data_IF_427619135533
#
_entry.id   IF_427619135533
#
_cell.length_a   1.000
_cell.length_b   1.000
_cell.length_c   1.000
_cell.angle_alpha   90.00
_cell.angle_beta   90.00
_cell.angle_gamma   90.00
#
_symmetry.space_group_name_H-M   'P 1'
#
loop_
_entity.id
_entity.type
_entity.pdbx_description
1 polymer ?
#
# COMPACT_ATOMS: atom_id res chain seq x y z
N UNK A 1 31.87 46.98 19.40
CA UNK A 1 31.03 47.55 18.27
C UNK A 1 31.64 47.41 16.99
N UNK A 2 31.44 45.96 16.57
CA UNK A 2 32.17 45.59 15.51
C UNK A 2 31.64 45.68 14.34
N UNK A 3 32.55 46.75 13.86
CA UNK A 3 32.26 47.45 12.47
C UNK A 3 31.58 46.39 11.28
N UNK A 4 30.22 46.25 11.01
CA UNK A 4 29.92 45.63 9.74
C UNK A 4 30.69 46.30 8.49
N UNK A 5 31.23 45.40 7.37
CA UNK A 5 31.92 46.13 6.63
C UNK A 5 31.41 46.67 5.54
N UNK A 6 31.36 48.09 5.19
CA UNK A 6 30.48 48.95 4.01
C UNK A 6 30.38 47.76 3.10
N UNK A 7 29.16 47.24 2.82
CA UNK A 7 28.80 46.37 1.34
C UNK A 7 29.03 47.78 0.21
N UNK A 8 29.69 47.66 0.20
CA UNK A 8 29.61 48.75 -1.46
C UNK A 8 28.94 48.08 -2.41
N UNK A 9 27.67 48.37 -2.96
CA UNK A 9 27.07 48.64 -3.97
C UNK A 9 27.77 48.10 -5.37
N UNK A 10 29.04 47.22 -5.53
CA UNK A 10 29.21 46.86 -6.89
C UNK A 10 28.01 46.67 -7.58
N UNK A 11 28.05 46.74 -8.92
CA UNK A 11 27.31 46.06 -9.98
C UNK A 11 27.97 45.03 -10.20
N UNK A 12 28.95 44.49 -9.79
CA UNK A 12 29.81 43.50 -10.18
C UNK A 12 29.06 42.13 -9.94
N UNK A 13 29.16 41.39 -10.19
CA UNK A 13 28.39 40.24 -10.08
C UNK A 13 28.74 39.67 -8.65
N UNK A 14 28.76 38.73 -8.15
CA UNK A 14 29.29 38.11 -7.31
C UNK A 14 30.14 37.08 -7.77
N UNK A 15 31.19 36.19 -7.57
CA UNK A 15 31.98 35.66 -7.99
C UNK A 15 32.18 33.99 -7.40
N UNK A 16 31.30 33.51 -6.71
CA UNK A 16 30.69 32.42 -6.24
C UNK A 16 30.61 31.24 -7.27
N UNK A 17 31.33 30.44 -7.11
CA UNK A 17 31.17 29.42 -7.99
C UNK A 17 29.82 28.68 -8.50
N UNK A 18 28.81 28.65 -7.56
CA UNK A 18 27.39 28.45 -8.12
C UNK A 18 26.84 29.53 -8.59
N UNK A 19 27.39 31.22 -8.71
CA UNK A 19 26.47 32.17 -9.67
C UNK A 19 27.28 31.88 -10.72
N UNK A 20 28.38 31.78 -10.90
CA UNK A 20 29.12 31.94 -12.12
C UNK A 20 29.16 30.48 -13.16
N UNK A 21 28.52 29.42 -12.37
CA UNK A 21 28.02 27.80 -12.87
C UNK A 21 29.30 26.87 -13.04
N UNK A 22 30.52 27.36 -12.56
CA UNK A 22 31.37 26.80 -12.57
C UNK A 22 31.93 25.35 -11.51
N UNK A 23 30.45 25.08 -10.75
CA UNK A 23 30.71 23.96 -9.95
C UNK A 23 30.92 22.87 -11.17
N UNK A 24 32.12 21.44 -10.36
CA UNK A 24 32.50 20.76 -10.96
C UNK A 24 31.35 19.77 -11.22
N UNK A 25 30.85 19.31 -12.67
CA UNK A 25 30.02 18.60 -13.09
C UNK A 25 30.42 17.56 -13.90
N UNK A 26 29.70 16.38 -13.53
CA UNK A 26 30.83 14.96 -14.28
C UNK A 26 29.82 15.01 -15.35
N UNK A 27 29.98 15.06 -16.39
CA UNK A 27 29.37 15.17 -17.92
C UNK A 27 29.52 13.51 -18.45
N UNK A 28 28.27 12.85 -18.03
CA UNK A 28 28.30 11.12 -18.64
C UNK A 28 27.97 11.15 -20.00
N UNK A 29 28.44 10.60 -20.41
CA UNK A 29 28.41 10.12 -22.13
C UNK A 29 27.84 9.05 -22.21
N UNK A 30 26.90 8.74 -22.83
CA UNK A 30 25.67 7.74 -22.82
C UNK A 30 26.26 7.48 -24.65
N UNK A 31 27.74 6.82 -24.40
CA UNK A 31 27.90 5.68 -25.72
C UNK A 31 27.18 4.15 -26.04
N UNK A 32 26.89 3.83 -27.47
CA UNK A 32 25.96 2.89 -27.79
C UNK A 32 26.62 1.85 -26.83
N UNK A 33 28.19 1.41 -27.66
CA UNK A 33 28.70 0.51 -26.38
C UNK A 33 28.68 0.01 -25.02
N UNK A 34 28.76 1.59 -23.92
CA UNK A 34 28.22 1.60 -22.45
C UNK A 34 27.07 1.21 -22.23
N UNK A 35 26.10 1.81 -22.97
CA UNK A 35 24.28 1.77 -22.68
C UNK A 35 24.53 -0.11 -23.28
N UNK A 36 24.87 -0.78 -23.79
CA UNK A 36 24.36 -1.96 -24.37
C UNK A 36 24.95 -3.22 -23.32
N UNK A 37 26.28 -2.69 -22.43
CA UNK A 37 26.68 -3.76 -21.31
C UNK A 37 26.01 -3.31 -20.22
N UNK A 38 25.17 -2.40 -19.98
CA UNK A 38 24.71 -1.78 -18.75
C UNK A 38 23.19 -1.85 -18.78
N UNK A 39 22.80 -2.56 -20.29
CA UNK A 39 21.43 -3.38 -20.65
C UNK A 39 21.72 -4.70 -20.16
N UNK A 40 22.79 -5.41 -20.95
CA UNK A 40 22.91 -6.85 -20.52
C UNK A 40 22.79 -7.35 -19.30
N UNK A 41 24.46 -6.41 -18.64
CA UNK A 41 24.18 -6.55 -16.88
C UNK A 41 22.66 -6.75 -16.05
N UNK A 42 22.14 -5.93 -16.80
CA UNK A 42 21.03 -5.51 -15.86
C UNK A 42 20.34 -6.47 -16.14
N UNK A 43 19.24 -7.19 -18.05
CA UNK A 43 18.78 -8.49 -18.11
C UNK A 43 19.07 -9.26 -17.77
N UNK A 44 20.69 -9.66 -17.70
CA UNK A 44 20.96 -10.95 -16.47
C UNK A 44 20.94 -11.05 -14.99
N UNK A 45 20.64 -10.15 -14.63
CA UNK A 45 20.36 -9.59 -13.61
C UNK A 45 18.69 -10.02 -12.78
N UNK A 46 17.93 -9.33 -13.77
CA UNK A 46 16.41 -9.21 -13.81
C UNK A 46 16.04 -10.55 -14.00
N UNK A 47 16.70 -11.38 -14.89
CA UNK A 47 16.35 -12.88 -15.48
C UNK A 47 16.63 -13.77 -14.21
N UNK A 48 17.74 -13.87 -13.53
CA UNK A 48 18.31 -14.35 -12.37
C UNK A 48 17.07 -14.69 -11.24
N UNK A 49 16.59 -13.10 -10.80
CA UNK A 49 15.85 -12.47 -9.58
C UNK A 49 14.80 -12.98 -10.44
N UNK A 50 13.90 -12.89 -10.97
CA UNK A 50 12.87 -13.41 -11.98
C UNK A 50 12.62 -14.97 -11.65
N UNK A 51 13.84 -15.94 -12.09
CA UNK A 51 13.55 -17.27 -12.18
C UNK A 51 13.25 -17.65 -10.37
N UNK A 52 14.29 -16.77 -9.45
CA UNK A 52 14.28 -16.80 -8.10
C UNK A 52 12.64 -16.80 -7.76
N UNK A 53 11.85 -15.87 -7.77
CA UNK A 53 10.55 -15.32 -7.45
C UNK A 53 9.73 -16.10 -8.06
N UNK A 54 9.35 -16.69 -9.04
CA UNK A 54 8.55 -17.61 -9.78
C UNK A 54 8.98 -19.20 -9.19
N UNK A 55 9.82 -19.47 -8.64
CA UNK A 55 9.97 -20.69 -8.14
C UNK A 55 9.32 -20.64 -6.77
N UNK A 56 9.79 -19.60 -6.21
CA UNK A 56 9.19 -19.16 -4.83
C UNK A 56 7.92 -18.82 -4.64
N UNK A 57 7.28 -18.17 -5.69
CA UNK A 57 5.77 -18.33 -6.29
C UNK A 57 5.05 -19.47 -6.19
N UNK A 58 5.90 -20.41 -6.86
CA UNK A 58 4.97 -21.84 -7.16
C UNK A 58 5.39 -22.38 -5.54
N UNK A 59 6.29 -22.19 -5.07
CA UNK A 59 5.81 -23.43 -4.17
C UNK A 59 5.22 -22.87 -3.20
N UNK A 60 4.14 -22.05 -2.78
CA UNK A 60 3.63 -21.77 -1.86
C UNK A 60 2.13 -22.39 -2.10
N UNK A 61 1.22 -23.34 -1.57
CA UNK A 61 0.27 -24.19 -1.61
C UNK A 61 -0.85 -22.87 -0.91
N UNK A 62 -1.43 -22.64 -1.94
CA UNK A 62 -2.87 -21.76 -1.54
C UNK A 62 -4.16 -22.86 -1.87
N UNK A 63 -5.36 -21.90 -1.23
CA UNK A 63 -6.75 -22.89 -1.64
C UNK A 63 -7.59 -22.14 -1.07
N UNK A 64 -8.29 -21.07 -2.31
CA UNK A 64 -8.87 -20.62 -2.27
C UNK A 64 -10.69 -20.82 -2.35
N UNK A 65 -11.48 -20.73 -1.44
CA UNK A 65 -12.73 -21.42 -1.58
C UNK A 65 -14.15 -19.93 -1.83
N UNK A 66 -14.60 -20.06 -2.74
CA UNK A 66 -15.77 -19.22 -2.69
C UNK A 66 -17.22 -19.77 -2.07
N UNK A 67 -17.53 -19.02 -0.90
CA UNK A 67 -18.85 -19.60 -0.49
C UNK A 67 -19.99 -18.26 -0.52
N UNK A 68 -20.09 -17.49 -1.51
CA UNK A 68 -21.09 -16.79 -1.17
C UNK A 68 -22.25 -17.33 -1.72
N UNK A 69 -22.23 -18.61 -3.06
CA UNK A 69 -23.48 -19.26 -3.33
C UNK A 69 -23.82 -19.85 -2.45
N UNK A 70 -23.30 -20.99 -1.99
CA UNK A 70 -23.27 -21.87 -0.94
C UNK A 70 -23.84 -21.54 0.39
N UNK A 71 -23.50 -20.07 0.87
CA UNK A 71 -23.73 -19.59 2.01
C UNK A 71 -24.98 -19.02 1.53
N UNK A 72 -25.67 -18.94 0.56
CA UNK A 72 -26.65 -17.71 0.11
C UNK A 72 -27.88 -17.25 0.80
N UNK A 73 -28.18 -18.75 1.73
CA UNK A 73 -29.38 -18.49 2.08
C UNK A 73 -29.00 -17.88 3.54
N UNK A 74 -27.80 -17.79 4.43
CA UNK A 74 -27.80 -16.97 5.38
C UNK A 74 -26.79 -15.87 5.07
N UNK A 75 -26.64 -15.27 3.83
CA UNK A 75 -26.26 -14.72 3.07
C UNK A 75 -27.77 -13.19 3.01
N UNK A 76 -28.88 -13.69 2.77
CA UNK A 76 -30.04 -13.46 2.76
C UNK A 76 -30.92 -12.80 3.63
N UNK A 77 -30.62 -14.13 5.15
CA UNK A 77 -31.29 -13.96 6.42
C UNK A 77 -30.48 -12.09 7.06
N UNK A 78 -29.29 -12.31 6.58
CA UNK A 78 -28.60 -11.17 7.01
C UNK A 78 -28.69 -9.77 6.49
N UNK A 79 -29.19 -9.44 4.92
CA UNK A 79 -30.06 -8.60 4.53
C UNK A 79 -31.11 -7.41 5.79
N UNK A 80 -31.50 -8.60 6.02
CA UNK A 80 -32.21 -8.00 7.42
C UNK A 80 -31.65 -7.85 8.38
N UNK A 81 -31.34 -6.41 9.04
CA UNK A 81 -30.70 -6.27 9.87
C UNK A 81 -31.30 -7.10 11.69
N UNK A 82 -32.65 -7.01 11.75
CA UNK A 82 -32.98 -7.27 12.10
C UNK A 82 -33.02 -8.96 12.83
N UNK A 83 -32.47 -9.98 11.76
CA UNK A 83 -32.52 -11.17 12.03
C UNK A 83 -30.96 -11.48 12.40
N UNK A 84 -30.41 -10.40 13.07
CA UNK A 84 -28.85 -10.45 13.70
C UNK A 84 -28.75 -12.04 14.77
N UNK A 85 -29.52 -12.11 15.40
CA UNK A 85 -29.65 -12.60 16.65
C UNK A 85 -29.82 -13.91 16.00
N UNK A 86 -30.29 -14.74 14.82
CA UNK A 86 -30.75 -15.86 14.40
C UNK A 86 -29.92 -16.73 13.93
N UNK A 87 -29.41 -17.84 14.41
CA UNK A 87 -28.42 -18.33 13.94
C UNK A 87 -28.23 -18.82 12.48
N UNK A 88 -27.21 -18.78 12.28
CA UNK A 88 -27.48 -19.70 10.75
C UNK A 88 -25.82 -20.37 10.44
N UNK A 89 -25.90 -21.47 9.91
CA UNK A 89 -24.56 -22.29 10.33
C UNK A 89 -24.56 -22.62 8.46
N UNK A 90 -23.35 -22.19 8.29
CA UNK A 90 -23.03 -22.48 6.73
C UNK A 90 -21.60 -24.08 6.44
N UNK A 91 -21.43 -24.71 6.19
CA UNK A 91 -20.44 -25.57 6.65
C UNK A 91 -20.08 -26.14 4.64
N UNK A 92 -18.60 -25.68 4.54
CA UNK A 92 -18.42 -26.40 3.45
C UNK A 92 -17.51 -27.39 3.19
N UNK A 93 -17.72 -28.79 2.57
CA UNK A 93 -16.55 -29.47 2.44
C UNK A 93 -15.49 -29.23 1.82
N UNK A 94 -14.05 -29.23 2.02
CA UNK A 94 -12.69 -28.79 1.09
C UNK A 94 -12.08 -30.13 1.64
N UNK A 95 -11.02 -30.56 0.62
CA UNK A 95 -9.62 -31.36 0.00
C UNK A 95 -8.74 -30.56 0.12
N UNK A 96 -7.72 -30.82 1.20
CA UNK A 96 -6.39 -30.41 0.92
C UNK A 96 -5.80 -31.65 -0.09
N UNK A 97 -5.33 -31.20 -1.26
CA UNK A 97 -4.32 -32.12 -2.51
C UNK A 97 -3.03 -32.22 -2.00
N UNK A 98 -2.53 -31.78 -0.99
CA UNK A 98 -0.69 -32.07 -0.59
C UNK A 98 -0.60 -31.33 0.74
N UNK A 99 0.01 -32.28 1.58
CA UNK A 99 0.63 -31.24 2.78
C UNK A 99 1.06 -30.12 2.68
N UNK A 100 0.38 -29.24 3.15
CA UNK A 100 1.12 -27.70 3.80
C UNK A 100 2.31 -27.69 4.60
N UNK A 101 3.37 -26.95 4.20
CA UNK A 101 4.55 -27.36 5.28
C UNK A 101 4.65 -26.07 5.39
N UNK A 102 4.89 -25.77 6.45
CA UNK A 102 5.32 -24.51 7.30
C UNK A 102 3.89 -24.32 8.00
N UNK A 103 4.05 -22.91 8.27
CA UNK A 103 2.50 -22.25 9.34
C UNK A 103 1.83 -21.60 8.02
N UNK A 104 0.55 -22.31 8.38
CA UNK A 104 -0.68 -21.81 7.57
C UNK A 104 -1.48 -20.90 8.04
N UNK A 105 -2.09 -19.98 7.24
CA UNK A 105 -2.91 -18.69 7.47
C UNK A 105 -4.36 -19.03 6.81
N UNK A 106 -5.01 -18.27 7.74
CA UNK A 106 -6.72 -18.09 6.90
C UNK A 106 -7.32 -16.75 6.83
N UNK A 107 -7.03 -16.46 5.68
CA UNK A 107 -7.18 -14.91 4.92
C UNK A 107 -9.49 -15.25 4.75
N UNK A 108 -10.11 -14.28 4.79
CA UNK A 108 -10.98 -13.68 4.32
C UNK A 108 -11.20 -12.98 3.22
N UNK A 109 -11.67 -13.06 1.99
CA UNK A 109 -11.36 -12.21 0.34
C UNK A 109 -13.10 -11.55 0.30
N UNK A 110 -12.61 -10.48 0.44
CA UNK A 110 -13.66 -9.76 -0.10
C UNK A 110 -14.31 -8.84 -1.42
N UNK A 111 -14.98 -9.60 -2.11
CA UNK A 111 -14.94 -8.73 -3.83
C UNK A 111 -16.60 -7.41 -3.60
N UNK A 112 -15.78 -6.14 -4.42
CA UNK A 112 -17.24 -5.30 -4.61
C UNK A 112 -17.05 -4.10 -3.25
N UNK A 113 -16.09 -4.59 -2.66
CA UNK A 113 -16.06 -3.99 -1.43
C UNK A 113 -14.66 -3.01 -1.24
N UNK A 114 -14.92 -1.53 -1.78
CA UNK A 114 -14.32 -0.39 -1.26
C UNK A 114 -13.93 0.61 -0.38
N UNK A 115 -12.80 -0.19 0.44
CA UNK A 115 -12.52 0.59 1.61
C UNK A 115 -11.29 1.31 1.42
N UNK A 116 -10.87 1.85 0.20
CA UNK A 116 -9.87 2.38 -0.32
C UNK A 116 -10.93 4.03 -0.34
N UNK A 117 -12.10 3.83 -0.31
CA UNK A 117 -13.05 5.30 -0.64
C UNK A 117 -12.53 6.64 0.29
N UNK A 118 -12.42 7.39 0.26
CA UNK A 118 -11.68 8.78 1.00
C UNK A 118 -12.82 8.89 2.22
N UNK A 119 -13.93 8.54 2.38
CA UNK A 119 -14.89 9.26 3.09
C UNK A 119 -15.36 7.78 3.96
N UNK A 120 -14.72 6.22 3.50
CA UNK A 120 -14.92 5.39 4.23
C UNK A 120 -13.54 5.18 5.13
N UNK A 121 -12.51 5.90 4.93
CA UNK A 121 -10.94 5.78 5.16
C UNK A 121 -10.90 6.92 6.59
N UNK A 122 -11.53 8.11 5.96
CA UNK A 122 -12.15 8.86 7.13
C UNK A 122 -13.15 9.03 8.26
N UNK A 123 -14.08 8.20 7.96
CA UNK A 123 -15.12 7.94 8.90
C UNK A 123 -14.52 6.79 9.85
N UNK A 124 -13.52 7.70 10.51
CA UNK A 124 -13.30 6.45 12.18
C UNK A 124 -12.71 7.41 13.51
N UNK A 125 -12.77 7.09 14.48
CA UNK A 125 -12.19 8.23 15.47
C UNK A 125 -11.03 6.86 16.13
N UNK A 126 -9.83 7.57 15.98
CA UNK A 126 -8.26 7.06 16.65
C UNK A 126 -8.22 7.27 17.75
N UNK A 127 -9.31 8.34 18.73
CA UNK A 127 -9.36 8.53 20.21
C UNK A 127 -9.82 7.05 20.60
N UNK A 128 -11.52 7.07 19.93
CA UNK A 128 -12.00 6.00 20.17
C UNK A 128 -11.43 4.63 20.27
N UNK A 129 -10.87 4.33 19.52
CA UNK A 129 -9.78 3.28 18.70
C UNK A 129 -9.32 2.79 20.17
N UNK A 130 -8.63 3.61 20.92
CA UNK A 130 -7.29 3.56 21.78
C UNK A 130 -8.13 3.63 23.14
N UNK A 131 -9.36 4.09 22.95
CA UNK A 131 -10.41 3.42 24.50
C UNK A 131 -10.40 4.80 25.28
N UNK A 132 -9.79 6.31 24.42
CA UNK A 132 -9.53 7.41 25.37
C UNK A 132 -11.32 7.67 25.28
N UNK A 133 -11.50 8.32 26.35
CA UNK A 133 -12.61 8.61 26.76
C UNK A 133 -13.23 10.52 25.33
N UNK A 134 -14.39 9.72 24.72
CA UNK A 134 -14.92 10.78 23.65
C UNK A 134 -15.88 11.75 24.16
N UNK A 135 -15.32 12.78 24.85
CA UNK A 135 -16.01 13.77 24.86
C UNK A 135 -17.27 13.79 23.52
N UNK A 136 -19.10 13.63 24.03
CA UNK A 136 -19.87 14.14 22.97
C UNK A 136 -19.68 15.08 21.84
N UNK A 137 -18.72 15.65 22.11
CA UNK A 137 -18.21 16.11 20.45
C UNK A 137 -17.78 15.09 19.94
N UNK A 138 -18.53 14.11 19.31
CA UNK A 138 -18.51 13.13 18.20
C UNK A 138 -16.71 14.19 17.02
N UNK A 139 -16.26 13.51 16.80
CA UNK A 139 -15.45 14.11 15.56
C UNK A 139 -15.95 14.09 14.57
N UNK A 140 -16.49 15.54 14.51
CA UNK A 140 -17.37 16.00 13.11
C UNK A 140 -17.15 15.79 11.75
N UNK A 141 -15.91 14.45 11.32
CA UNK A 141 -15.42 13.65 10.98
C UNK A 141 -16.23 12.55 10.34
N UNK A 142 -16.65 11.81 11.68
CA UNK A 142 -17.60 10.80 11.56
C UNK A 142 -19.08 11.01 11.15
N UNK A 143 -19.28 12.20 10.66
CA UNK A 143 -20.64 13.16 10.70
C UNK A 143 -20.84 12.76 9.31
N UNK A 144 -20.83 11.40 8.45
CA UNK A 144 -21.28 11.42 7.13
C UNK A 144 -22.15 10.09 7.12
N UNK A 145 -23.26 10.13 7.79
CA UNK A 145 -23.64 8.62 7.63
C UNK A 145 -23.83 8.40 5.90
N UNK A 146 -23.36 6.58 6.03
CA UNK A 146 -23.13 6.02 5.03
C UNK A 146 -24.72 5.60 4.27
N UNK A 147 -25.44 6.70 3.89
CA UNK A 147 -27.13 6.02 3.90
C UNK A 147 -26.42 5.98 2.25
N UNK A 148 -26.49 4.76 2.03
CA UNK A 148 -26.58 3.30 0.80
C UNK A 148 -28.13 3.82 0.49
#
# INVERSE_FOLDING_TARGET
MEETPQHCLSRLPDNSALKQQELPAHRLYFTARRVLFVFFTTGIFCLCMGIILILSARSTQEIEINYTRICANCAKLRENASNFDKECTCSIPFYLSGKMMGNVYMYYKLYGFYQNLYRYVRSRSNRQLVGKDVKVRLDLICQVDFSV
#
